data_IF_842195060065
#
_entry.id   IF_842195060065
#
_cell.length_a   1.000
_cell.length_b   1.000
_cell.length_c   1.000
_cell.angle_alpha   90.00
_cell.angle_beta   90.00
_cell.angle_gamma   90.00
#
_symmetry.space_group_name_H-M   'P 1'
#
loop_
_entity.id
_entity.type
_entity.pdbx_description
1 polymer ?
#
# COMPACT_ATOMS: atom_id res chain seq x y z
N UNK A 1 15.54 -37.40 -29.86
CA UNK A 1 15.01 -36.91 -31.00
C UNK A 1 15.00 -35.37 -31.24
N UNK A 2 15.95 -35.04 -32.02
CA UNK A 2 16.06 -33.74 -33.00
C UNK A 2 16.17 -33.37 -34.25
N UNK A 3 16.00 -31.83 -34.69
CA UNK A 3 15.53 -31.70 -35.49
C UNK A 3 14.64 -30.43 -35.58
N UNK A 4 14.63 -29.32 -35.40
CA UNK A 4 14.58 -28.70 -37.09
C UNK A 4 15.27 -27.31 -37.06
N UNK A 5 16.39 -26.94 -37.39
CA UNK A 5 16.68 -26.62 -38.59
C UNK A 5 16.60 -25.35 -38.99
N UNK A 6 17.99 -24.75 -39.38
CA UNK A 6 17.91 -23.12 -39.40
C UNK A 6 17.67 -23.41 -41.18
N UNK A 7 17.71 -22.26 -42.11
CA UNK A 7 18.27 -22.28 -43.27
C UNK A 7 18.03 -20.98 -43.68
N UNK A 8 19.38 -20.50 -43.91
CA UNK A 8 19.06 -18.95 -44.74
C UNK A 8 19.27 -18.96 -46.50
N UNK A 9 18.83 -17.70 -47.03
CA UNK A 9 18.99 -17.62 -48.58
C UNK A 9 19.10 -16.59 -48.32
N UNK A 10 20.08 -16.48 -49.55
CA UNK A 10 20.31 -15.21 -50.07
C UNK A 10 20.50 -15.66 -51.92
N UNK A 11 19.86 -15.20 -52.72
CA UNK A 11 19.32 -15.29 -54.24
C UNK A 11 19.61 -13.80 -54.74
N UNK A 12 20.85 -13.94 -55.57
CA UNK A 12 20.86 -13.12 -56.84
C UNK A 12 21.05 -11.83 -56.76
N UNK A 13 22.35 -11.58 -56.77
CA UNK A 13 23.15 -10.48 -58.23
C UNK A 13 24.04 -10.31 -58.20
N UNK A 14 24.96 -11.37 -59.20
CA UNK A 14 26.28 -11.41 -59.71
C UNK A 14 26.58 -11.65 -61.22
N UNK A 15 26.01 -10.79 -61.86
CA UNK A 15 26.05 -10.87 -62.82
C UNK A 15 27.28 -9.20 -63.78
N UNK A 16 27.99 -9.26 -63.42
CA UNK A 16 28.59 -7.75 -64.10
C UNK A 16 29.98 -8.02 -64.63
N UNK A 17 30.23 -8.11 -65.61
CA UNK A 17 31.32 -7.24 -66.55
C UNK A 17 32.45 -8.19 -67.09
N UNK A 18 31.76 -8.77 -68.28
CA UNK A 18 32.88 -9.02 -69.46
C UNK A 18 32.52 -8.69 -70.41
N UNK A 19 32.81 -7.46 -71.16
CA UNK A 19 33.19 -7.00 -72.42
C UNK A 19 33.80 -6.36 -72.69
N UNK A 20 34.71 -6.58 -72.57
CA UNK A 20 35.91 -6.00 -72.49
C UNK A 20 36.39 -5.85 -74.41
N UNK A 21 36.31 -5.12 -75.08
CA UNK A 21 37.61 -4.38 -75.79
C UNK A 21 37.31 -5.13 -77.24
N UNK A 22 37.01 -4.46 -78.20
CA UNK A 22 37.26 -5.00 -79.67
C UNK A 22 38.52 -5.12 -80.16
N UNK A 23 38.62 -6.09 -80.95
CA UNK A 23 39.22 -6.31 -82.11
C UNK A 23 39.09 -6.46 -83.61
N UNK A 24 38.29 -5.32 -84.01
CA UNK A 24 38.16 -5.42 -85.26
C UNK A 24 39.51 -5.17 -86.27
N UNK A 25 39.27 -6.38 -86.39
CA UNK A 25 40.55 -7.06 -87.17
C UNK A 25 39.91 -6.91 -89.05
N UNK A 26 39.91 -5.93 -89.36
CA UNK A 26 39.87 -6.03 -91.04
C UNK A 26 40.71 -7.36 -91.82
N UNK A 27 40.06 -7.98 -92.68
CA UNK A 27 40.45 -8.71 -93.60
C UNK A 27 39.81 -9.45 -94.65
N UNK A 28 39.01 -8.26 -94.92
CA UNK A 28 38.20 -8.72 -96.25
C UNK A 28 39.26 -8.50 -97.74
N UNK A 29 39.62 -9.83 -97.84
CA UNK A 29 40.83 -9.80 -99.08
C UNK A 29 40.10 -9.44 -99.92
N UNK A 30 39.49 -8.02 -100.51
CA UNK A 30 38.65 -7.72 -101.88
C UNK A 30 39.78 -8.30 -103.29
N UNK A 31 39.76 -9.45 -103.62
CA UNK A 31 40.22 -9.23 -105.14
C UNK A 31 39.15 -8.67 -106.41
N UNK A 32 39.93 -7.58 -106.31
CA UNK A 32 39.26 -6.47 -107.44
C UNK A 32 38.74 -7.34 -108.85
N UNK A 33 37.98 -7.98 -108.86
CA UNK A 33 37.16 -7.67 -109.89
C UNK A 33 36.56 -7.17 -110.18
N UNK A 34 36.91 -6.21 -111.41
CA UNK A 34 36.18 -5.35 -112.52
C UNK A 34 34.86 -5.67 -113.00
N UNK A 35 33.44 -5.73 -112.27
CA UNK A 35 32.12 -5.60 -112.64
C UNK A 35 31.55 -4.37 -112.25
N UNK A 36 31.71 -3.32 -113.10
CA UNK A 36 30.78 -2.28 -113.61
C UNK A 36 29.41 -2.15 -112.80
N UNK A 37 29.07 -1.58 -111.31
CA UNK A 37 28.62 -0.37 -111.03
C UNK A 37 28.91 0.21 -109.57
N UNK A 38 29.43 1.39 -110.06
CA UNK A 38 29.35 2.33 -109.58
C UNK A 38 28.08 2.82 -109.06
N UNK A 39 27.82 2.81 -107.55
CA UNK A 39 26.48 3.35 -107.10
C UNK A 39 26.70 4.88 -107.39
N UNK A 40 25.55 5.39 -108.17
CA UNK A 40 25.15 6.74 -107.73
C UNK A 40 25.30 7.61 -107.21
N UNK A 41 26.01 8.62 -107.07
CA UNK A 41 26.30 9.78 -106.07
C UNK A 41 25.53 9.98 -104.85
N UNK A 42 24.18 9.97 -105.61
CA UNK A 42 22.68 10.08 -104.99
C UNK A 42 22.08 9.15 -103.97
N UNK A 43 22.96 7.43 -104.46
CA UNK A 43 22.83 6.49 -103.27
C UNK A 43 23.95 6.09 -102.32
N UNK A 44 25.02 6.98 -102.51
CA UNK A 44 25.93 7.58 -101.29
C UNK A 44 25.50 8.43 -100.65
N UNK A 45 24.63 9.53 -100.74
CA UNK A 45 24.34 10.37 -100.09
C UNK A 45 23.12 9.90 -99.46
N UNK A 46 22.06 9.34 -100.18
CA UNK A 46 21.15 8.95 -99.51
C UNK A 46 21.33 7.98 -98.30
N UNK A 47 22.26 7.49 -98.37
CA UNK A 47 23.66 6.14 -96.97
C UNK A 47 23.58 7.10 -95.85
N UNK A 48 24.72 7.83 -96.46
CA UNK A 48 25.30 8.63 -95.39
C UNK A 48 24.05 9.44 -95.03
N UNK A 49 23.00 10.23 -95.27
CA UNK A 49 21.55 11.29 -94.26
C UNK A 49 20.74 9.93 -93.99
N UNK A 50 21.13 8.56 -94.25
CA UNK A 50 20.44 7.56 -93.37
C UNK A 50 21.11 6.94 -91.60
N UNK A 51 22.06 7.30 -91.71
CA UNK A 51 23.15 6.96 -91.09
C UNK A 51 23.53 7.83 -90.15
N UNK A 52 23.32 9.05 -90.70
CA UNK A 52 23.49 10.33 -89.91
C UNK A 52 22.14 10.56 -89.05
N UNK A 53 20.79 10.29 -89.69
CA UNK A 53 19.96 10.31 -89.02
C UNK A 53 19.45 9.01 -87.78
N UNK A 54 19.84 7.84 -87.74
CA UNK A 54 20.03 7.19 -87.36
C UNK A 54 21.43 7.43 -86.03
N UNK A 55 22.24 8.10 -86.27
CA UNK A 55 23.47 8.28 -85.42
C UNK A 55 22.47 9.42 -84.36
N UNK A 56 21.73 10.46 -84.89
CA UNK A 56 20.93 11.33 -84.20
C UNK A 56 20.03 11.00 -83.08
N UNK A 57 19.23 9.62 -83.72
CA UNK A 57 18.24 8.96 -83.43
C UNK A 57 18.73 8.36 -81.98
N UNK A 58 20.11 7.57 -82.61
CA UNK A 58 20.78 6.78 -81.07
C UNK A 58 20.88 7.70 -79.87
N UNK A 59 21.85 9.27 -80.21
CA UNK A 59 21.88 9.77 -79.69
C UNK A 59 20.90 10.65 -78.93
N UNK A 60 20.09 10.83 -79.16
CA UNK A 60 18.81 11.47 -78.93
C UNK A 60 18.17 10.21 -77.84
N UNK A 61 18.54 9.06 -77.97
CA UNK A 61 17.84 8.23 -77.30
C UNK A 61 18.54 7.43 -75.81
N UNK A 62 20.05 8.06 -76.28
CA UNK A 62 20.78 7.99 -75.26
C UNK A 62 20.61 9.12 -74.15
N UNK A 63 20.78 10.38 -74.73
CA UNK A 63 20.49 11.67 -73.68
C UNK A 63 19.28 11.20 -73.01
N UNK A 64 18.23 10.99 -73.40
CA UNK A 64 16.52 10.41 -72.60
C UNK A 64 16.99 9.43 -71.55
N UNK A 65 18.20 8.28 -71.63
CA UNK A 65 18.60 7.16 -70.89
C UNK A 65 19.31 8.12 -69.69
N UNK A 66 20.06 8.59 -70.01
CA UNK A 66 20.89 9.78 -69.23
C UNK A 66 20.57 10.18 -67.95
N UNK A 67 19.18 11.31 -68.74
CA UNK A 67 18.40 11.94 -67.77
C UNK A 67 17.45 11.08 -67.01
N UNK A 68 17.11 10.00 -67.50
CA UNK A 68 16.03 8.97 -66.96
C UNK A 68 16.91 8.50 -65.79
N UNK A 69 18.23 8.11 -65.62
CA UNK A 69 19.07 7.20 -65.03
C UNK A 69 19.26 8.36 -63.85
N UNK A 70 20.03 9.71 -64.40
CA UNK A 70 20.15 11.13 -63.26
C UNK A 70 19.00 10.94 -62.22
N UNK A 71 17.66 11.06 -62.84
CA UNK A 71 16.31 11.20 -62.36
C UNK A 71 16.15 10.17 -61.63
N UNK A 72 16.49 9.04 -61.67
CA UNK A 72 16.42 7.75 -60.69
C UNK A 72 17.31 8.01 -59.99
N UNK A 73 18.45 8.38 -59.77
CA UNK A 73 19.75 8.35 -58.97
C UNK A 73 19.52 9.38 -58.28
N UNK A 74 18.95 10.62 -58.14
CA UNK A 74 18.07 11.54 -57.31
C UNK A 74 17.03 11.25 -56.58
N UNK A 75 16.39 10.31 -57.07
CA UNK A 75 14.99 10.29 -56.08
C UNK A 75 15.32 8.67 -55.37
N UNK A 76 16.00 7.90 -55.75
CA UNK A 76 16.84 6.72 -54.63
C UNK A 76 17.74 7.74 -53.88
N UNK A 77 18.19 8.47 -53.96
CA UNK A 77 19.16 8.92 -53.10
C UNK A 77 18.48 10.18 -51.82
N UNK A 78 17.28 10.47 -52.60
CA UNK A 78 16.25 11.71 -51.42
C UNK A 78 15.61 10.67 -50.86
N UNK A 79 14.90 9.33 -50.93
CA UNK A 79 14.38 8.37 -50.46
C UNK A 79 15.38 7.32 -49.83
N UNK A 80 16.74 7.46 -49.61
CA UNK A 80 17.86 6.85 -48.40
C UNK A 80 17.67 7.81 -47.30
N UNK A 81 18.06 9.03 -47.94
CA UNK A 81 17.88 10.44 -46.44
C UNK A 81 16.67 10.33 -45.98
N UNK A 82 15.38 10.13 -46.81
CA UNK A 82 14.01 10.11 -45.93
C UNK A 82 14.25 9.10 -44.81
N UNK A 83 14.52 7.45 -45.80
CA UNK A 83 14.46 6.15 -44.96
C UNK A 83 15.57 6.33 -43.61
N UNK A 84 16.56 7.15 -43.99
CA UNK A 84 17.77 6.80 -42.91
C UNK A 84 17.31 8.41 -41.52
N UNK A 85 16.25 9.08 -42.01
CA UNK A 85 15.91 10.01 -41.01
C UNK A 85 14.77 9.41 -40.41
N UNK A 86 14.30 8.58 -41.05
CA UNK A 86 12.73 7.62 -40.26
C UNK A 86 13.29 7.32 -39.70
N UNK A 87 14.37 6.11 -39.58
CA UNK A 87 15.00 5.14 -38.83
C UNK A 87 15.35 5.82 -37.70
N UNK A 88 16.03 6.83 -37.77
CA UNK A 88 16.51 7.70 -36.36
C UNK A 88 15.49 8.07 -35.90
N UNK A 89 14.28 8.89 -35.91
CA UNK A 89 13.20 9.18 -35.28
C UNK A 89 12.40 8.09 -34.67
N UNK A 90 12.35 6.60 -35.73
CA UNK A 90 11.73 5.42 -34.56
C UNK A 90 13.34 5.00 -33.57
N UNK A 91 14.53 5.01 -33.72
CA UNK A 91 15.21 4.70 -32.61
C UNK A 91 15.22 5.75 -31.62
N UNK A 92 14.80 6.80 -31.85
CA UNK A 92 14.95 7.81 -30.71
C UNK A 92 13.69 7.62 -30.09
N UNK A 93 12.31 7.26 -31.00
CA UNK A 93 11.17 7.50 -30.31
C UNK A 93 10.92 5.82 -29.05
N UNK A 94 12.21 4.96 -29.95
CA UNK A 94 12.21 3.34 -28.99
C UNK A 94 12.68 3.95 -27.57
N UNK A 95 14.18 4.68 -27.71
CA UNK A 95 14.80 4.99 -26.59
C UNK A 95 13.76 5.67 -25.85
N UNK A 96 13.26 7.14 -26.02
CA UNK A 96 12.61 7.41 -25.27
C UNK A 96 11.35 6.96 -24.60
N UNK A 97 10.15 5.95 -25.05
CA UNK A 97 9.54 4.57 -24.61
C UNK A 97 10.36 3.62 -24.15
N UNK A 98 11.05 3.54 -23.86
CA UNK A 98 12.10 2.46 -23.16
C UNK A 98 12.44 3.05 -21.70
N UNK A 99 12.74 4.50 -21.59
CA UNK A 99 12.99 5.33 -20.60
C UNK A 99 12.19 6.13 -20.00
N UNK A 100 10.64 6.20 -20.47
CA UNK A 100 9.49 5.72 -19.77
C UNK A 100 8.93 4.47 -19.02
N UNK A 101 9.26 3.57 -19.83
CA UNK A 101 8.89 2.07 -19.60
C UNK A 101 9.29 1.75 -17.98
N UNK A 102 10.67 2.24 -17.62
CA UNK A 102 11.92 2.12 -16.84
C UNK A 102 11.52 3.18 -15.62
N UNK A 103 10.89 4.42 -16.46
CA UNK A 103 10.51 5.16 -14.99
C UNK A 103 9.66 4.97 -14.63
N UNK A 104 8.17 4.00 -15.23
CA UNK A 104 7.01 3.62 -14.60
C UNK A 104 7.18 2.51 -14.13
N UNK A 105 8.13 1.53 -14.17
CA UNK A 105 8.13 0.97 -13.47
C UNK A 105 9.16 0.53 -11.98
N UNK A 106 10.08 1.82 -12.16
CA UNK A 106 11.01 2.08 -10.73
C UNK A 106 9.79 3.07 -10.00
N UNK A 107 8.71 3.73 -10.22
CA UNK A 107 7.55 4.33 -9.70
C UNK A 107 6.56 3.17 -9.25
N UNK A 108 6.38 2.29 -9.83
CA UNK A 108 5.19 1.36 -9.30
C UNK A 108 5.92 0.09 -8.78
N UNK A 109 7.25 0.06 -8.35
CA UNK A 109 7.85 -0.40 -7.38
C UNK A 109 8.08 0.50 -6.46
N UNK A 110 7.82 1.44 -6.58
CA UNK A 110 7.88 2.61 -5.13
C UNK A 110 6.83 2.67 -4.59
N UNK A 111 6.02 2.85 -5.14
CA UNK A 111 4.60 2.53 -4.68
C UNK A 111 4.29 1.55 -4.05
N UNK A 112 4.36 0.45 -4.33
CA UNK A 112 4.02 -0.83 -3.60
C UNK A 112 5.11 -1.27 -2.39
N UNK A 113 6.09 -0.73 -2.45
CA UNK A 113 6.96 -0.80 -1.52
C UNK A 113 6.62 0.20 -0.30
N UNK A 114 6.25 1.43 -0.68
CA UNK A 114 5.11 2.00 -0.16
C UNK A 114 3.79 2.08 0.78
N UNK A 115 3.17 1.02 0.27
CA UNK A 115 2.33 0.61 0.64
C UNK A 115 2.42 -0.50 1.68
N UNK A 116 3.58 -1.26 1.26
CA UNK A 116 3.48 -2.24 2.77
C UNK A 116 4.01 -1.76 3.45
N UNK A 117 4.27 -0.28 3.46
CA UNK A 117 5.39 0.08 4.74
C UNK A 117 3.87 0.83 5.28
N UNK A 118 3.00 1.28 4.82
CA UNK A 118 1.63 1.94 5.28
C UNK A 118 0.56 0.86 5.71
N UNK A 119 0.65 -0.04 5.52
CA UNK A 119 -0.49 -1.46 6.00
C UNK A 119 0.60 -1.78 7.04
N UNK A 120 1.93 -2.17 7.63
CA UNK A 120 2.86 -2.23 8.35
C UNK A 120 2.33 -1.28 9.74
N UNK A 121 2.39 0.13 9.00
CA UNK A 121 2.50 1.48 9.97
C UNK A 121 0.95 1.31 10.41
N UNK A 122 -0.05 0.99 9.67
CA UNK A 122 -1.57 0.81 9.77
C UNK A 122 -1.68 0.00 11.44
N UNK A 123 -1.37 -1.50 10.82
CA UNK A 123 -0.96 -2.38 12.22
C UNK A 123 -0.45 -2.59 13.26
N UNK A 124 0.60 -1.86 13.04
CA UNK A 124 1.48 -1.86 14.56
C UNK A 124 0.21 -0.32 15.23
N UNK A 125 0.30 0.75 14.60
CA UNK A 125 -0.94 1.84 15.05
C UNK A 125 -2.03 1.17 15.68
N UNK A 126 -2.64 0.47 14.91
CA UNK A 126 -4.03 -0.33 15.44
C UNK A 126 -3.74 -1.30 16.98
N UNK A 127 -2.83 -2.18 16.42
CA UNK A 127 -2.19 -2.41 17.85
C UNK A 127 -1.93 -1.75 19.34
N UNK A 128 -1.40 -0.47 19.10
CA UNK A 128 -0.55 0.31 19.85
C UNK A 128 -2.23 1.23 20.61
N UNK A 129 -3.27 1.46 19.88
CA UNK A 129 -4.61 1.56 19.97
C UNK A 129 -5.03 1.03 20.68
N UNK A 130 -5.10 -0.37 20.50
CA UNK A 130 -5.76 -1.39 21.23
C UNK A 130 -5.20 -1.56 22.73
N UNK A 131 -3.73 -1.29 22.69
CA UNK A 131 -2.83 -2.01 23.97
C UNK A 131 -3.21 -0.60 24.74
N UNK A 132 -3.46 0.71 24.19
CA UNK A 132 -3.97 2.22 25.36
C UNK A 132 -5.61 1.84 24.85
N UNK A 133 -6.16 1.69 24.58
CA UNK A 133 -7.91 1.51 24.90
C UNK A 133 -7.72 0.03 26.24
N UNK A 134 -6.78 -1.15 26.08
CA UNK A 134 -7.09 -1.73 27.22
C UNK A 134 -6.77 -1.39 28.67
N UNK A 135 -5.30 -0.91 28.83
CA UNK A 135 -4.33 0.03 29.99
C UNK A 135 -5.36 1.04 30.42
N UNK A 136 -6.17 2.13 29.59
CA UNK A 136 -7.44 2.64 30.09
C UNK A 136 -8.53 1.94 30.60
N UNK A 137 -9.01 1.59 29.78
CA UNK A 137 -10.38 0.56 30.93
C UNK A 137 -9.50 0.26 32.10
N UNK A 138 -8.56 -1.05 31.92
CA UNK A 138 -7.80 -1.91 33.40
C UNK A 138 -7.65 -0.17 34.26
N UNK A 139 -7.20 0.64 34.12
CA UNK A 139 -7.64 1.83 35.06
C UNK A 139 -8.09 2.50 35.79
N UNK A 140 -9.16 2.43 34.71
CA UNK A 140 -10.63 3.10 34.88
C UNK A 140 -11.36 1.87 35.73
N UNK A 141 -11.31 0.74 35.71
CA UNK A 141 -11.95 -0.16 36.33
C UNK A 141 -11.16 -0.31 38.29
N UNK A 142 -9.52 -0.12 38.20
CA UNK A 142 -9.21 0.08 39.25
C UNK A 142 -9.60 1.30 40.12
N UNK A 143 -9.67 2.84 39.20
CA UNK A 143 -10.32 3.58 40.13
C UNK A 143 -11.91 3.90 40.64
N UNK A 144 -12.68 2.90 39.46
CA UNK A 144 -13.98 2.91 40.06
C UNK A 144 -14.06 1.98 41.04
N UNK A 145 -13.56 0.45 40.78
CA UNK A 145 -13.09 -0.13 42.51
C UNK A 145 -12.87 0.35 43.82
N UNK A 146 -11.81 1.28 43.56
CA UNK A 146 -11.22 2.15 44.34
C UNK A 146 -12.08 2.87 45.90
N UNK A 147 -12.53 3.88 44.29
CA UNK A 147 -13.53 4.74 44.80
C UNK A 147 -14.94 3.80 45.63
N UNK A 148 -15.53 2.83 45.40
CA UNK A 148 -16.21 2.24 45.36
C UNK A 148 -16.14 1.79 47.30
N UNK A 149 -15.00 1.14 47.09
CA UNK A 149 -14.58 0.51 48.40
C UNK A 149 -14.30 2.20 49.41
N UNK A 150 -13.76 2.81 49.06
CA UNK A 150 -13.84 4.26 50.09
C UNK A 150 -14.82 5.02 50.43
N UNK A 151 -15.69 4.39 49.36
CA UNK A 151 -17.32 5.14 49.77
C UNK A 151 -17.58 4.00 50.87
N UNK A 152 -17.69 2.69 50.17
CA UNK A 152 -18.27 1.78 51.16
C UNK A 152 -17.44 1.48 52.86
N UNK A 153 -16.01 1.60 52.40
CA UNK A 153 -15.94 1.69 54.12
C UNK A 153 -16.17 2.84 54.67
N UNK A 154 -16.33 4.27 54.13
CA UNK A 154 -16.67 5.32 54.73
C UNK A 154 -18.48 5.34 55.45
N UNK A 155 -19.36 4.58 54.78
CA UNK A 155 -20.19 4.60 55.13
C UNK A 155 -20.79 3.18 56.60
N UNK A 156 -19.90 2.32 56.20
CA UNK A 156 -19.55 1.27 56.93
C UNK A 156 -19.26 1.99 58.33
N UNK A 157 -17.82 2.70 58.71
CA UNK A 157 -17.19 3.16 59.74
C UNK A 157 -18.42 4.17 60.06
N UNK A 158 -19.33 5.08 59.61
CA UNK A 158 -20.16 5.79 59.63
C UNK A 158 -21.69 5.09 60.46
N UNK A 159 -21.69 3.90 60.30
CA UNK A 159 -22.62 2.94 60.68
C UNK A 159 -22.09 2.00 62.04
N UNK A 160 -20.63 1.92 62.02
CA UNK A 160 -20.34 1.80 63.45
C UNK A 160 -19.65 3.00 64.62
N UNK A 161 -19.80 3.68 64.36
CA UNK A 161 -20.11 5.01 64.83
C UNK A 161 -21.24 4.94 65.39
N UNK A 162 -22.26 5.60 64.74
CA UNK A 162 -23.40 5.46 65.48
C UNK A 162 -24.19 4.58 65.76
N UNK A 163 -23.83 3.09 66.18
CA UNK A 163 -24.11 1.75 66.59
C UNK A 163 -23.31 1.70 68.04
N UNK A 164 -21.92 2.35 67.80
CA UNK A 164 -21.77 2.53 69.19
C UNK A 164 -21.92 3.45 70.47
N UNK A 165 -22.74 4.74 69.54
CA UNK A 165 -23.54 5.55 70.20
C UNK A 165 -24.88 5.64 70.63
N UNK A 166 -25.69 4.44 70.32
CA UNK A 166 -26.94 4.24 70.40
C UNK A 166 -26.33 2.88 71.69
N UNK A 167 -25.10 2.43 71.66
CA UNK A 167 -25.08 0.95 73.05
C UNK A 167 -24.70 1.74 73.69
N UNK A 168 -23.75 3.24 73.94
CA UNK A 168 -23.86 3.86 74.89
C UNK A 168 -24.99 4.69 75.42
N UNK A 169 -25.96 5.17 74.98
CA UNK A 169 -27.12 5.50 75.06
C UNK A 169 -28.28 4.84 75.82
N UNK A 170 -28.42 3.27 75.28
CA UNK A 170 -28.72 2.18 75.80
C UNK A 170 -28.20 1.86 77.24
N UNK A 171 -27.08 1.64 77.00
CA UNK A 171 -25.93 1.44 78.33
C UNK A 171 -26.50 2.28 79.61
N UNK A 172 -26.33 3.85 79.09
CA UNK A 172 -26.51 5.05 80.11
C UNK A 172 -28.13 4.65 80.54
N UNK A 173 -29.44 4.68 79.79
CA UNK A 173 -30.44 4.19 79.83
C UNK A 173 -30.86 3.38 80.85
N UNK A 174 -30.03 1.67 80.52
CA UNK A 174 -29.73 0.94 81.46
C UNK A 174 -29.99 0.79 83.06
N UNK A 175 -28.85 1.76 83.44
CA UNK A 175 -28.20 2.15 84.63
C UNK A 175 -29.82 2.82 85.25
N UNK A 176 -30.43 3.89 84.55
CA UNK A 176 -31.27 4.59 85.20
C UNK A 176 -32.70 3.18 85.78
N UNK A 177 -32.75 2.73 84.96
CA UNK A 177 -33.82 1.36 85.20
C UNK A 177 -33.50 0.58 86.19
N UNK A 178 -31.92 0.12 86.17
CA UNK A 178 -31.51 -0.52 87.13
C UNK A 178 -31.75 0.23 88.46
N UNK A 179 -31.21 1.11 88.73
CA UNK A 179 -31.24 1.75 90.20
C UNK A 179 -32.39 1.23 90.40
N UNK A 180 -34.30 1.71 89.97
CA UNK A 180 -34.93 1.84 89.81
C UNK A 180 -35.67 0.69 90.53
N UNK A 181 -34.97 -0.75 89.54
CA UNK A 181 -35.01 -1.86 90.08
C UNK A 181 -34.43 -3.08 91.19
N UNK A 182 -33.25 -2.38 91.29
CA UNK A 182 -32.17 -2.35 92.89
C UNK A 182 -33.29 -1.93 93.52
N UNK A 183 -33.91 -1.03 93.69
CA UNK A 183 -34.42 -0.15 95.08
C UNK A 183 -35.83 -1.01 94.57
N UNK A 184 -36.34 -1.40 94.18
CA UNK A 184 -37.88 -1.84 94.03
C UNK A 184 -37.50 -3.52 94.98
N UNK A 185 -36.87 -3.93 94.52
CA UNK A 185 -36.54 -5.54 95.04
C UNK A 185 -35.68 -5.37 96.17
N UNK A 186 -35.08 -4.31 96.98
CA UNK A 186 -34.43 -4.78 98.07
C UNK A 186 -35.69 -3.73 98.84
N UNK A 187 -36.57 -3.77 99.02
CA UNK A 187 -38.07 -3.65 99.47
C UNK A 187 -37.76 -1.90 100.57
N UNK A 188 -37.01 -1.49 99.93
CA UNK A 188 -37.06 -0.03 100.95
C UNK A 188 -37.35 1.31 100.29
N UNK A 189 -38.23 1.21 99.50
CA UNK A 189 -38.20 2.12 98.26
C UNK A 189 -39.09 3.15 99.12
N UNK A 190 -38.16 4.24 99.23
CA UNK A 190 -40.06 5.32 99.14
C UNK A 190 -39.99 6.57 97.75
N UNK A 191 -39.84 5.41 96.73
CA UNK A 191 -39.71 6.09 95.45
C UNK A 191 -40.84 5.21 94.84
N UNK A 192 -42.11 5.42 94.19
CA UNK A 192 -42.52 5.17 93.64
C UNK A 192 -42.04 4.09 92.51
N UNK A 193 -41.53 2.60 92.88
CA UNK A 193 -41.01 2.05 91.89
C UNK A 193 -41.52 0.56 91.48
N UNK A 194 -41.60 0.22 90.94
CA UNK A 194 -42.88 -0.95 90.67
C UNK A 194 -41.83 -2.62 89.40
N UNK A 195 -42.71 -3.36 89.73
CA UNK A 195 -42.30 -4.57 88.38
C UNK A 195 -41.81 -3.86 87.17
N UNK A 196 -42.26 -2.98 86.88
CA UNK A 196 -42.51 -2.43 85.27
C UNK A 196 -40.74 -1.96 84.99
N UNK A 197 -40.25 -1.81 86.13
CA UNK A 197 -39.08 -0.81 86.13
C UNK A 197 -38.18 -1.73 85.59
N UNK A 198 -38.30 -3.04 86.90
CA UNK A 198 -37.16 -4.47 85.64
C UNK A 198 -37.91 -4.91 84.65
N UNK A 199 -38.70 -4.66 84.61
CA UNK A 199 -39.52 -5.28 82.81
C UNK A 199 -38.91 -4.37 81.86
N UNK A 200 -38.68 -3.22 81.93
CA UNK A 200 -37.77 -2.24 80.91
C UNK A 200 -36.26 -2.39 81.42
N UNK A 201 -35.73 -2.50 82.36
CA UNK A 201 -34.39 -2.93 82.22
C UNK A 201 -34.25 -4.06 81.67
N UNK A 202 -34.91 -5.20 81.58
CA UNK A 202 -34.44 -6.27 81.16
C UNK A 202 -35.05 -6.21 79.53
N UNK A 203 -35.61 -5.52 79.07
CA UNK A 203 -35.94 -5.04 78.14
C UNK A 203 -34.55 -4.09 77.02
N UNK A 204 -34.15 -3.25 78.13
CA UNK A 204 -32.65 -2.48 77.69
C UNK A 204 -31.67 -3.65 77.43
N UNK A 205 -31.30 -4.57 78.24
CA UNK A 205 -30.13 -5.18 78.74
C UNK A 205 -30.07 -6.08 77.08
N UNK A 206 -31.55 -6.52 76.60
CA UNK A 206 -32.08 -7.60 75.66
C UNK A 206 -31.47 -6.43 73.73
N UNK A 207 -31.49 -5.30 74.45
CA UNK A 207 -31.72 -4.61 73.17
C UNK A 207 -30.10 -4.22 73.18
N UNK A 208 -29.28 -3.80 74.27
CA UNK A 208 -28.07 -3.69 74.66
C UNK A 208 -27.15 -5.10 73.94
N UNK A 209 -27.35 -6.03 74.26
CA UNK A 209 -27.03 -7.23 73.68
C UNK A 209 -27.30 -7.21 72.02
N UNK A 210 -28.40 -7.14 71.43
CA UNK A 210 -28.42 -7.02 69.84
C UNK A 210 -27.78 -6.41 70.04
N UNK A 211 -27.69 -4.79 69.79
CA UNK A 211 -26.59 -3.58 69.41
C UNK A 211 -25.29 -3.88 69.30
N UNK A 212 -25.25 -4.46 70.62
CA UNK A 212 -23.27 -5.04 70.87
C UNK A 212 -23.18 -6.29 69.50
N UNK A 213 -24.13 -7.21 69.39
CA UNK A 213 -24.02 -8.17 68.72
C UNK A 213 -23.88 -7.79 67.11
N UNK A 214 -24.65 -6.65 66.98
CA UNK A 214 -24.47 -5.35 65.52
C UNK A 214 -23.53 -5.21 65.23
N UNK A 215 -22.71 -4.36 66.09
CA UNK A 215 -21.64 -3.61 66.30
C UNK A 215 -20.28 -4.67 65.98
N UNK A 216 -20.26 -5.88 66.73
CA UNK A 216 -18.93 -6.68 66.57
C UNK A 216 -19.41 -7.33 64.99
N UNK A 217 -20.19 -7.27 64.55
CA UNK A 217 -20.79 -7.72 63.10
C UNK A 217 -20.45 -6.72 62.28
N UNK A 218 -20.62 -5.49 62.54
CA UNK A 218 -20.16 -4.37 61.46
C UNK A 218 -18.53 -3.67 61.60
N UNK A 219 -18.33 -4.19 63.27
CA UNK A 219 -16.73 -3.90 62.90
C UNK A 219 -15.81 -5.38 62.18
N UNK A 220 -16.36 -6.63 62.04
CA UNK A 220 -16.06 -7.88 61.24
C UNK A 220 -16.39 -7.18 60.03
N UNK A 221 -17.21 -6.60 59.46
CA UNK A 221 -17.21 -6.39 58.07
C UNK A 221 -16.28 -5.06 57.96
N UNK A 222 -16.24 -4.23 58.42
CA UNK A 222 -15.06 -2.97 58.39
C UNK A 222 -13.99 -3.81 58.44
N UNK A 223 -13.38 -4.81 58.96
CA UNK A 223 -12.30 -5.59 59.34
C UNK A 223 -12.07 -5.84 57.39
N UNK A 224 -12.88 -6.66 56.87
CA UNK A 224 -13.20 -7.50 55.57
C UNK A 224 -12.67 -6.51 54.78
N UNK A 225 -13.77 -5.30 54.88
CA UNK A 225 -13.33 -4.39 53.43
C UNK A 225 -12.17 -3.64 53.61
N UNK A 226 -11.45 -3.46 54.95
CA UNK A 226 -9.75 -3.04 54.92
C UNK A 226 -8.91 -3.85 54.58
N UNK A 227 -9.19 -5.45 54.77
CA UNK A 227 -8.54 -5.91 54.41
C UNK A 227 -7.95 -6.80 52.62
N UNK A 228 -9.55 -5.87 52.06
CA UNK A 228 -9.82 -6.17 50.47
C UNK A 228 -8.93 -4.89 49.84
N UNK A 229 -9.14 -3.50 50.92
CA UNK A 229 -8.37 -3.08 50.52
C UNK A 229 -6.99 -2.93 50.41
N UNK A 230 -6.35 -3.56 51.49
CA UNK A 230 -4.58 -3.65 51.52
C UNK A 230 -3.86 -4.96 50.90
N UNK A 231 -4.91 -5.53 49.95
CA UNK A 231 -4.72 -6.49 49.42
C UNK A 231 -4.63 -6.37 47.77
N UNK A 232 -4.69 -5.04 47.31
CA UNK A 232 -4.37 -5.07 46.07
C UNK A 232 -2.78 -3.91 45.68
#
# INVERSE_FOLDING_TARGET
MSTITTSKTPLLFSLLALIAGGVIGYGVGMKVEKKTNAPTLVRCQQLVQSQTEQLDRNSAQYQVLVASNEKQSRQLEQTTKELTMMTQLVEKQKADFSAQLALLTQKRQQLAANQQQLEVTKKKLNTEVVKLQTTTNKQQVVIDKSQQYFKRQAEMQANVTATQADVIQIKQAAKDFKKACDEFKSGNSWNWVSQKDCDKYDQQLGLLKNKQALLVSQQQALAVINAEIGKQ
#
